data_IF_136971484993
#
_entry.id   IF_136971484993
#
_cell.length_a   1.000
_cell.length_b   1.000
_cell.length_c   1.000
_cell.angle_alpha   90.00
_cell.angle_beta   90.00
_cell.angle_gamma   90.00
#
_symmetry.space_group_name_H-M   'P 1'
#
loop_
_entity.id
_entity.type
_entity.pdbx_description
1 polymer ?
#
# COMPACT_ATOMS: atom_id res chain seq x y z
N UNK A 1 -24.27 -51.22 -60.94
CA UNK A 1 -25.11 -50.40 -59.98
C UNK A 1 -24.47 -49.94 -58.75
N UNK A 2 -23.95 -48.85 -58.47
CA UNK A 2 -23.05 -48.92 -57.30
C UNK A 2 -22.95 -47.22 -57.56
N UNK A 3 -23.70 -46.77 -56.50
CA UNK A 3 -24.28 -45.46 -56.36
C UNK A 3 -23.22 -44.93 -55.34
N UNK A 4 -22.60 -43.72 -56.30
CA UNK A 4 -21.42 -43.04 -55.53
C UNK A 4 -21.84 -41.99 -54.51
N UNK A 5 -21.42 -41.78 -52.94
CA UNK A 5 -22.32 -41.30 -52.24
C UNK A 5 -21.38 -39.77 -51.96
N UNK A 6 -21.51 -38.79 -52.50
CA UNK A 6 -20.72 -37.66 -51.83
C UNK A 6 -21.54 -37.07 -50.31
N UNK A 7 -20.20 -37.37 -49.67
CA UNK A 7 -20.24 -36.90 -48.70
C UNK A 7 -19.32 -35.27 -48.13
N UNK A 8 -20.52 -34.16 -48.08
CA UNK A 8 -19.66 -33.00 -47.75
C UNK A 8 -19.64 -32.62 -46.30
N UNK A 9 -18.08 -32.96 -45.87
CA UNK A 9 -17.78 -32.22 -44.78
C UNK A 9 -18.20 -30.80 -44.27
N UNK A 10 -18.55 -30.35 -43.97
CA UNK A 10 -18.95 -28.72 -43.15
C UNK A 10 -17.43 -28.50 -42.77
N UNK A 11 -16.21 -28.08 -42.44
CA UNK A 11 -15.39 -27.72 -41.51
C UNK A 11 -15.73 -26.12 -41.04
N UNK A 12 -17.17 -26.62 -39.93
CA UNK A 12 -17.33 -25.01 -38.81
C UNK A 12 -15.74 -24.27 -38.18
N UNK A 13 -15.06 -23.12 -38.79
CA UNK A 13 -14.65 -22.68 -37.66
C UNK A 13 -14.60 -21.98 -36.94
N UNK A 14 -14.44 -22.42 -35.65
CA UNK A 14 -14.66 -21.55 -34.39
C UNK A 14 -13.57 -20.50 -34.23
N UNK A 15 -14.12 -19.41 -34.99
CA UNK A 15 -13.15 -17.99 -34.24
C UNK A 15 -13.49 -17.83 -32.66
N UNK A 16 -12.33 -18.36 -32.05
CA UNK A 16 -11.72 -17.62 -30.95
C UNK A 16 -11.53 -16.41 -31.25
N UNK A 17 -12.08 -15.15 -30.71
CA UNK A 17 -12.04 -14.33 -30.11
C UNK A 17 -10.87 -14.06 -29.15
N UNK A 18 -9.64 -13.98 -29.19
CA UNK A 18 -9.07 -13.67 -28.26
C UNK A 18 -9.46 -12.17 -27.76
N UNK A 19 -10.00 -12.21 -26.51
CA UNK A 19 -10.34 -10.64 -25.93
C UNK A 19 -8.80 -10.25 -25.86
N UNK A 20 -7.80 -10.10 -26.63
CA UNK A 20 -6.79 -9.08 -25.92
C UNK A 20 -6.51 -8.02 -25.16
N UNK A 21 -6.83 -8.22 -23.88
CA UNK A 21 -6.59 -7.32 -23.19
C UNK A 21 -5.67 -6.12 -23.34
N UNK A 22 -6.19 -4.79 -23.67
CA UNK A 22 -5.35 -3.62 -23.85
C UNK A 22 -3.89 -3.59 -22.48
N UNK A 23 -2.84 -3.79 -22.95
CA UNK A 23 -2.17 -3.64 -22.41
C UNK A 23 -2.35 -1.90 -22.40
N UNK A 24 -2.36 -1.08 -21.39
CA UNK A 24 -2.89 0.34 -21.32
C UNK A 24 -1.35 1.23 -21.94
N UNK A 25 -1.41 1.80 -23.18
CA UNK A 25 0.01 2.38 -23.66
C UNK A 25 -0.14 4.04 -22.57
N UNK A 26 -0.82 4.07 -21.98
CA UNK A 26 -0.61 4.90 -21.66
C UNK A 26 0.40 4.64 -19.66
N UNK A 27 0.92 5.43 -19.29
CA UNK A 27 1.96 5.86 -18.50
C UNK A 27 0.96 5.61 -16.88
N UNK A 28 1.63 4.18 -15.88
CA UNK A 28 1.04 3.90 -14.68
C UNK A 28 1.43 4.93 -13.51
N UNK A 29 0.68 5.47 -12.91
CA UNK A 29 1.33 6.06 -11.57
C UNK A 29 0.52 5.59 -10.16
N UNK A 30 0.90 4.51 -9.73
CA UNK A 30 0.69 3.73 -8.11
C UNK A 30 0.70 4.89 -7.19
N UNK A 31 -0.17 4.72 -6.24
CA UNK A 31 -0.04 5.16 -4.66
C UNK A 31 -0.65 4.37 -3.72
N UNK A 32 0.36 4.34 -2.76
CA UNK A 32 -0.30 2.99 -1.56
C UNK A 32 -0.11 4.22 -0.81
N UNK A 33 -1.21 4.04 -0.47
CA UNK A 33 -2.50 4.69 0.79
C UNK A 33 -2.51 3.89 1.97
N UNK A 34 -1.24 4.75 3.05
CA UNK A 34 -1.04 3.99 4.32
C UNK A 34 -1.40 4.18 5.22
N UNK A 35 -1.12 4.47 6.00
CA UNK A 35 -1.12 4.96 7.89
C UNK A 35 -2.64 4.06 8.99
N UNK A 36 -3.17 5.26 9.88
CA UNK A 36 -3.99 5.40 10.48
C UNK A 36 -4.96 6.55 10.26
N UNK A 37 -6.14 6.43 11.53
CA UNK A 37 -6.97 7.63 11.65
C UNK A 37 -7.54 8.18 10.19
N UNK A 38 -7.24 9.47 10.26
CA UNK A 38 -7.36 10.04 8.93
C UNK A 38 -7.50 9.52 7.91
N UNK A 39 -6.21 8.51 7.62
CA UNK A 39 -6.05 7.87 6.34
C UNK A 39 -7.15 6.32 6.04
N UNK A 40 -7.14 6.27 7.30
CA UNK A 40 -8.30 5.61 7.24
C UNK A 40 -9.72 6.00 6.94
N UNK A 41 -9.98 7.11 6.96
CA UNK A 41 -11.23 7.66 7.04
C UNK A 41 -11.45 8.48 5.92
N UNK A 42 -10.17 8.73 5.13
CA UNK A 42 -10.37 9.38 3.94
C UNK A 42 -11.04 9.00 2.63
N UNK A 43 -11.84 9.29 2.07
CA UNK A 43 -12.12 8.61 0.78
C UNK A 43 -11.42 9.04 -0.15
N UNK A 44 -10.34 8.41 -0.92
CA UNK A 44 -9.71 8.75 -2.01
C UNK A 44 -10.27 9.47 -3.16
N UNK A 45 -11.71 9.45 -3.21
CA UNK A 45 -11.66 9.47 -4.84
C UNK A 45 -12.55 11.12 -4.52
N UNK A 46 -12.79 11.25 -3.85
CA UNK A 46 -13.45 13.06 -2.93
C UNK A 46 -12.66 13.86 -2.48
N UNK A 47 -10.98 13.81 -3.08
CA UNK A 47 -10.13 14.87 -3.08
C UNK A 47 -8.64 14.08 -3.79
N UNK A 48 -8.35 12.85 -3.02
CA UNK A 48 -6.76 12.30 -3.55
C UNK A 48 -7.16 12.18 -5.13
N UNK A 49 -7.47 11.22 -5.61
CA UNK A 49 -7.79 11.13 -6.84
C UNK A 49 -8.41 12.25 -8.01
N UNK A 50 -9.44 12.65 -7.44
CA UNK A 50 -9.77 14.40 -8.29
C UNK A 50 -8.05 14.87 -8.80
N UNK A 51 -7.32 15.61 -7.51
CA UNK A 51 -6.11 16.08 -7.52
C UNK A 51 -5.44 15.47 -8.54
N UNK A 52 -5.07 13.95 -8.11
CA UNK A 52 -4.23 13.26 -9.28
C UNK A 52 -4.43 13.16 -10.35
N UNK A 53 -5.61 12.66 -10.77
CA UNK A 53 -5.97 12.53 -12.26
C UNK A 53 -5.96 14.50 -13.05
N UNK A 54 -5.98 15.14 -12.42
CA UNK A 54 -5.93 16.82 -12.99
C UNK A 54 -4.03 16.65 -12.87
N UNK A 55 -2.94 16.34 -12.00
CA UNK A 55 -1.66 15.93 -12.39
C UNK A 55 -1.37 15.18 -13.15
N UNK A 56 -2.19 14.09 -13.57
CA UNK A 56 -1.46 13.36 -14.64
C UNK A 56 -2.04 13.43 -15.60
N UNK A 57 -3.12 14.43 -15.65
CA UNK A 57 -3.93 14.43 -17.10
C UNK A 57 -4.61 12.72 -17.76
N UNK A 58 -4.00 12.44 -18.70
CA UNK A 58 -4.47 11.57 -19.26
C UNK A 58 -3.82 9.77 -19.26
N UNK A 59 -2.77 10.28 -18.55
CA UNK A 59 -2.39 9.09 -17.53
C UNK A 59 -2.91 8.22 -16.51
N UNK A 60 -2.87 7.25 -16.70
CA UNK A 60 -3.89 6.36 -15.53
C UNK A 60 -2.82 6.53 -14.14
N UNK A 61 -3.78 6.62 -13.24
CA UNK A 61 -3.85 6.97 -11.92
C UNK A 61 -4.48 6.11 -11.29
N UNK A 62 -3.66 5.19 -10.25
CA UNK A 62 -4.44 3.72 -8.97
C UNK A 62 -4.07 4.17 -8.29
N UNK A 63 -4.96 3.38 -7.31
CA UNK A 63 -3.98 3.11 -5.65
C UNK A 63 -4.15 2.03 -5.05
N UNK A 64 -4.26 1.47 -4.16
CA UNK A 64 -4.26 0.94 -3.00
C UNK A 64 -4.30 1.53 -1.40
N UNK A 65 -4.86 0.93 -0.60
CA UNK A 65 -5.43 1.64 0.24
C UNK A 65 -5.24 0.36 1.96
N UNK A 66 -4.32 0.28 2.59
CA UNK A 66 -3.85 -0.52 3.66
C UNK A 66 -3.92 0.75 4.81
N UNK A 67 -4.94 0.64 5.66
CA UNK A 67 -5.23 1.65 6.71
C UNK A 67 -6.50 0.69 7.80
N UNK A 68 -5.81 1.79 9.19
CA UNK A 68 -6.95 1.15 10.10
C UNK A 68 -6.65 1.89 11.30
N UNK A 69 -8.11 2.93 11.51
CA UNK A 69 -8.20 3.62 13.09
C UNK A 69 -7.44 3.28 14.38
N UNK A 70 -6.88 4.07 14.71
CA UNK A 70 -5.81 3.72 16.11
C UNK A 70 -4.94 3.10 16.13
N UNK A 71 -4.17 2.59 15.07
CA UNK A 71 -3.02 1.31 15.02
C UNK A 71 -1.75 2.35 15.06
N UNK A 72 -0.67 1.01 15.99
CA UNK A 72 0.26 2.06 16.15
C UNK A 72 1.36 1.67 15.24
N UNK A 73 2.72 2.01 14.79
CA UNK A 73 3.59 2.13 13.55
C UNK A 73 4.15 -0.05 13.92
N UNK A 74 3.93 -0.27 15.02
CA UNK A 74 4.32 -1.88 15.33
C UNK A 74 3.55 -2.45 14.52
N UNK A 75 2.23 -2.46 14.15
CA UNK A 75 1.56 -2.96 13.35
C UNK A 75 2.04 -3.14 11.95
N UNK A 76 3.25 -2.68 11.43
CA UNK A 76 3.66 -2.58 10.26
C UNK A 76 4.83 -3.09 10.22
N UNK A 77 6.02 -2.81 11.37
CA UNK A 77 6.99 -3.40 11.32
C UNK A 77 7.66 -4.08 12.46
N UNK A 78 7.44 -5.59 12.01
CA UNK A 78 8.42 -6.61 12.87
C UNK A 78 9.56 -5.78 13.74
N UNK A 79 10.43 -5.57 13.67
CA UNK A 79 11.40 -5.12 14.44
C UNK A 79 10.86 -4.20 15.62
N UNK A 80 10.29 -3.38 15.74
CA UNK A 80 9.68 -2.10 16.21
C UNK A 80 9.56 -2.99 17.65
N UNK A 81 9.88 -3.88 18.51
CA UNK A 81 9.55 -4.33 19.92
C UNK A 81 11.13 -4.27 20.22
N UNK A 82 12.10 -4.59 19.12
CA UNK A 82 13.47 -4.84 19.61
C UNK A 82 13.81 -3.35 19.42
N UNK A 83 13.59 -2.51 18.62
CA UNK A 83 13.85 -0.89 18.85
C UNK A 83 13.28 -0.48 20.25
N UNK A 84 11.94 -0.81 20.11
CA UNK A 84 11.83 -0.60 21.62
C UNK A 84 12.34 -0.91 22.72
N UNK A 85 13.12 -1.92 22.39
CA UNK A 85 13.72 -2.23 23.75
C UNK A 85 15.29 -1.23 24.09
N UNK A 86 15.47 -1.45 22.81
CA UNK A 86 16.79 -0.45 22.77
C UNK A 86 16.90 0.81 23.01
N UNK A 87 15.38 1.49 22.95
CA UNK A 87 15.36 2.74 22.88
C UNK A 87 14.49 2.97 24.57
N UNK A 88 14.98 1.65 25.37
CA UNK A 88 14.39 2.01 26.93
C UNK A 88 13.20 1.56 27.24
N UNK A 89 11.77 1.20 26.17
CA UNK A 89 11.09 0.71 26.49
C UNK A 89 10.76 -0.70 27.40
N UNK A 90 10.58 -0.68 28.70
CA UNK A 90 10.52 -1.78 29.15
C UNK A 90 9.12 -3.13 28.81
N UNK A 91 9.50 -4.21 29.00
CA UNK A 91 8.60 -5.06 28.69
C UNK A 91 6.83 -5.32 28.54
N UNK A 92 6.41 -4.54 29.79
CA UNK A 92 5.27 -4.07 30.56
C UNK A 92 4.37 -3.31 29.51
N UNK A 93 5.57 -2.21 29.18
CA UNK A 93 4.93 -1.04 28.19
C UNK A 93 4.76 -1.82 26.87
N UNK A 94 5.67 -2.30 26.19
CA UNK A 94 5.86 -3.09 25.16
C UNK A 94 4.56 -3.56 25.13
N UNK A 95 3.92 -4.75 25.90
CA UNK A 95 2.88 -5.27 25.90
C UNK A 95 1.59 -5.01 25.64
N UNK A 96 2.12 -3.85 26.34
CA UNK A 96 0.87 -2.87 26.58
C UNK A 96 0.27 -2.02 25.39
N UNK A 97 1.51 -1.89 24.83
CA UNK A 97 1.41 -1.02 23.13
C UNK A 97 1.09 -2.29 22.07
N UNK A 98 1.71 -3.22 22.25
CA UNK A 98 1.64 -4.57 21.22
C UNK A 98 0.14 -5.39 21.73
N UNK A 99 -0.11 -5.61 22.77
CA UNK A 99 -1.55 -6.54 23.11
C UNK A 99 -1.13 -7.65 22.87
N UNK A 100 -0.01 -8.26 22.22
CA UNK A 100 0.45 -9.67 21.98
C UNK A 100 0.27 -9.65 20.58
N UNK A 101 -0.56 -8.77 19.60
CA UNK A 101 -0.75 -8.71 18.13
C UNK A 101 0.74 -8.52 17.95
N UNK A 102 1.04 -8.76 16.44
CA UNK A 102 2.06 -8.61 15.46
C UNK A 102 1.63 -7.56 14.52
N UNK A 103 2.55 -7.85 13.30
CA UNK A 103 2.40 -6.75 12.22
C UNK A 103 1.10 -7.73 11.43
N UNK A 104 0.55 -6.48 11.17
CA UNK A 104 -0.88 -6.82 10.68
C UNK A 104 -0.97 -6.13 9.13
N UNK A 105 -0.38 -4.93 8.98
CA UNK A 105 -0.54 -4.14 7.53
C UNK A 105 0.82 -4.18 6.16
N UNK A 106 1.76 -4.57 6.96
CA UNK A 106 3.04 -4.75 6.43
C UNK A 106 2.82 -5.70 4.88
N UNK A 107 1.92 -6.96 5.42
CA UNK A 107 1.90 -8.38 4.56
C UNK A 107 0.48 -7.78 3.19
N UNK A 108 -0.69 -7.18 3.65
CA UNK A 108 -1.22 -6.82 2.84
C UNK A 108 -1.31 -5.65 1.46
N UNK A 109 -0.16 -4.87 1.98
CA UNK A 109 0.42 -4.00 1.21
C UNK A 109 0.77 -4.86 0.08
N UNK A 110 2.23 -5.88 0.78
CA UNK A 110 2.94 -6.57 -0.51
C UNK A 110 1.48 -7.15 -1.79
N UNK A 111 0.67 -7.60 -1.26
CA UNK A 111 -0.14 -8.67 -1.65
C UNK A 111 -0.88 -7.57 -2.59
N UNK A 112 -1.33 -6.60 -2.13
CA UNK A 112 -2.33 -6.00 -3.53
C UNK A 112 -1.66 -5.01 -4.24
N UNK A 113 -0.47 -4.76 -3.78
CA UNK A 113 0.88 -4.31 -4.55
C UNK A 113 0.76 -5.37 -6.19
N UNK A 114 1.62 -6.79 -5.41
CA UNK A 114 1.51 -7.78 -6.38
C UNK A 114 0.16 -7.91 -6.94
N UNK A 115 -1.17 -8.00 -6.53
CA UNK A 115 -2.54 -7.75 -7.77
C UNK A 115 -2.52 -7.17 -8.42
N UNK A 116 -2.24 -5.65 -8.10
CA UNK A 116 -2.12 -4.30 -9.15
C UNK A 116 -1.21 -4.95 -10.40
N UNK A 117 0.09 -5.58 -9.90
CA UNK A 117 1.25 -5.48 -11.33
C UNK A 117 0.46 -6.80 -11.96
N UNK A 118 -0.42 -7.74 -11.90
CA UNK A 118 -1.26 -8.39 -12.46
C UNK A 118 -1.88 -7.55 -13.63
N UNK A 119 -2.01 -6.33 -13.60
CA UNK A 119 -2.93 -5.45 -14.40
C UNK A 119 -2.07 -4.43 -14.82
N UNK A 120 -1.16 -3.90 -13.88
CA UNK A 120 -0.07 -3.16 -14.04
C UNK A 120 1.31 -3.46 -14.71
N UNK A 121 2.01 -4.28 -15.12
CA UNK A 121 2.89 -5.04 -14.85
C UNK A 121 4.40 -3.61 -14.63
N UNK A 122 4.08 -2.88 -15.13
CA UNK A 122 5.46 -1.69 -15.16
C UNK A 122 4.59 -0.37 -14.63
N UNK A 123 4.28 0.45 -13.60
CA UNK A 123 3.76 1.36 -12.87
C UNK A 123 5.04 2.22 -13.43
N UNK A 124 5.23 3.24 -14.06
CA UNK A 124 5.80 4.41 -14.45
C UNK A 124 6.35 5.32 -13.01
N UNK A 125 5.40 5.30 -11.84
CA UNK A 125 5.78 5.66 -10.53
C UNK A 125 4.94 4.86 -9.14
N UNK A 126 5.90 4.77 -8.50
CA UNK A 126 5.07 4.26 -7.04
C UNK A 126 5.38 5.17 -5.81
N UNK A 127 4.14 5.64 -5.36
CA UNK A 127 4.32 6.25 -4.12
C UNK A 127 3.48 6.28 -3.02
N UNK A 128 4.46 6.03 -1.86
CA UNK A 128 3.94 5.98 -1.09
C UNK A 128 3.29 6.65 0.24
N UNK A 129 1.97 6.83 0.31
CA UNK A 129 1.64 7.91 1.22
C UNK A 129 1.43 7.51 2.85
N UNK A 130 1.36 8.09 3.61
CA UNK A 130 1.85 8.05 4.87
C UNK A 130 1.27 8.93 5.70
N UNK A 131 0.57 8.56 6.50
CA UNK A 131 0.11 9.49 7.41
C UNK A 131 -0.32 8.60 8.64
N UNK A 132 -0.28 8.41 10.14
CA UNK A 132 0.08 7.58 10.97
C UNK A 132 0.88 8.69 11.91
N UNK A 133 0.70 8.33 13.53
CA UNK A 133 1.78 8.75 14.43
C UNK A 133 1.03 9.03 15.68
N UNK A 134 -0.45 9.37 15.23
CA UNK A 134 -1.38 9.80 16.75
C UNK A 134 -1.12 8.98 17.76
N UNK A 135 -1.28 7.42 16.95
CA UNK A 135 -1.53 6.56 18.44
C UNK A 135 -0.04 6.20 18.87
N UNK A 136 1.22 6.37 18.11
CA UNK A 136 2.85 6.37 18.77
C UNK A 136 2.49 7.42 19.86
N UNK A 137 2.17 8.43 19.29
CA UNK A 137 2.34 9.58 20.48
C UNK A 137 1.61 9.60 21.66
N UNK A 138 0.55 9.09 21.27
CA UNK A 138 -0.32 9.26 22.05
C UNK A 138 -0.40 8.10 23.56
N UNK A 139 0.63 6.75 22.64
CA UNK A 139 0.19 5.74 23.28
C UNK A 139 1.72 5.30 23.85
N UNK A 140 2.42 6.69 23.81
CA UNK A 140 3.86 5.75 24.78
C UNK A 140 4.86 5.40 23.80
N UNK A 141 4.77 5.02 22.24
CA UNK A 141 5.32 4.60 21.59
C UNK A 141 6.58 5.30 20.69
N UNK A 142 6.40 6.58 20.86
CA UNK A 142 7.05 7.50 20.38
C UNK A 142 8.84 7.39 20.00
N UNK A 143 9.46 7.05 21.29
CA UNK A 143 10.71 6.22 21.60
C UNK A 143 11.01 5.35 19.85
N UNK A 144 10.39 4.63 19.78
CA UNK A 144 10.76 3.77 18.77
C UNK A 144 10.69 4.17 17.24
N UNK A 145 9.74 5.36 17.42
CA UNK A 145 9.04 5.53 16.01
C UNK A 145 9.49 6.27 14.76
N UNK A 146 10.86 6.71 15.19
CA UNK A 146 11.84 7.19 14.19
C UNK A 146 12.72 6.37 13.56
N UNK A 147 12.69 5.49 14.34
CA UNK A 147 13.72 4.19 13.59
C UNK A 147 13.28 3.11 12.81
N UNK A 148 11.49 2.82 13.51
CA UNK A 148 10.50 2.09 12.81
C UNK A 148 10.27 2.09 11.49
N UNK A 149 10.13 3.97 11.27
CA UNK A 149 9.76 4.42 9.79
C UNK A 149 10.40 4.27 9.26
N UNK A 150 11.93 4.44 9.43
CA UNK A 150 12.76 4.37 8.60
C UNK A 150 13.22 2.95 7.87
N UNK A 151 12.78 1.97 8.85
CA UNK A 151 13.02 0.50 8.68
C UNK A 151 11.90 0.63 7.15
N UNK A 152 10.32 0.63 8.22
CA UNK A 152 9.55 0.50 7.05
C UNK A 152 9.78 1.10 5.72
N UNK A 153 9.94 2.12 5.72
CA UNK A 153 10.74 2.57 4.32
C UNK A 153 11.64 2.25 3.18
N UNK A 154 12.67 1.58 4.47
CA UNK A 154 13.53 0.59 3.33
C UNK A 154 13.07 -0.69 3.05
N UNK A 155 12.15 -1.41 3.48
CA UNK A 155 11.53 -2.54 3.36
C UNK A 155 10.75 -2.63 2.41
N UNK A 156 10.06 -1.16 2.37
CA UNK A 156 9.02 -1.15 1.20
C UNK A 156 9.46 -1.08 0.21
N UNK A 157 10.83 -0.24 0.04
CA UNK A 157 11.49 0.08 -1.24
C UNK A 157 12.18 -1.49 -1.53
N UNK A 158 12.74 -2.40 -0.71
CA UNK A 158 13.07 -3.49 -1.29
C UNK A 158 12.49 -4.51 -1.61
N UNK A 159 11.04 -4.68 -1.11
CA UNK A 159 10.00 -6.11 -0.89
C UNK A 159 9.32 -5.84 -2.23
N UNK A 160 9.10 -4.57 -2.13
CA UNK A 160 8.26 -4.30 -3.95
C UNK A 160 9.15 -4.27 -4.75
N UNK A 161 10.62 -3.84 -4.67
CA UNK A 161 11.49 -3.99 -5.56
C UNK A 161 11.66 -2.50 -6.73
N UNK A 162 11.23 -1.34 -5.38
CA UNK A 162 11.40 -0.13 -5.97
C UNK A 162 12.07 0.92 -5.23
N UNK A 163 13.47 1.22 -5.59
CA UNK A 163 14.73 1.81 -4.84
C UNK A 163 14.48 3.03 -5.24
N UNK A 164 13.38 3.45 -5.91
CA UNK A 164 12.79 4.88 -6.73
C UNK A 164 11.74 5.19 -6.10
N UNK A 165 10.98 4.55 -5.24
CA UNK A 165 9.69 4.62 -4.48
C UNK A 165 9.86 5.97 -3.78
N UNK A 166 8.96 6.87 -4.14
CA UNK A 166 8.68 8.17 -3.48
C UNK A 166 8.13 7.97 -2.04
N UNK A 167 8.12 8.59 -1.72
CA UNK A 167 7.39 8.80 -0.02
C UNK A 167 7.13 10.29 0.65
N UNK A 168 5.88 10.22 0.65
CA UNK A 168 4.92 11.42 1.45
C UNK A 168 4.39 11.33 2.29
N UNK A 169 4.92 12.00 3.54
CA UNK A 169 4.45 11.57 4.75
C UNK A 169 3.92 12.74 5.38
N UNK A 170 2.58 12.60 5.77
CA UNK A 170 1.45 13.65 6.24
C UNK A 170 1.96 13.90 7.56
N UNK A 171 2.89 14.85 8.39
CA UNK A 171 2.87 15.14 9.63
C UNK A 171 1.31 15.23 10.29
N UNK A 172 0.87 14.51 11.38
CA UNK A 172 0.24 14.39 12.70
C UNK A 172 -0.08 16.04 12.73
N UNK A 173 -1.31 16.31 13.14
CA UNK A 173 -2.19 17.67 13.51
C UNK A 173 -1.06 18.23 14.72
N UNK A 174 -1.43 19.45 14.79
CA UNK A 174 -0.82 20.27 15.58
C UNK A 174 -2.15 20.29 16.84
N UNK A 175 -2.27 19.13 16.92
CA UNK A 175 -3.39 18.96 18.30
C UNK A 175 -3.03 19.29 19.81
N UNK A 176 -1.58 18.78 20.25
CA UNK A 176 -1.02 18.90 21.39
C UNK A 176 0.48 19.41 21.47
N UNK A 177 0.84 20.00 20.77
CA UNK A 177 2.20 20.65 20.59
C UNK A 177 3.24 21.02 21.74
N UNK A 178 2.72 20.47 23.75
CA UNK A 178 3.24 21.00 24.06
C UNK A 178 3.09 19.74 24.26
N UNK A 179 3.08 18.33 24.09
CA UNK A 179 3.15 16.94 24.10
C UNK A 179 4.67 17.13 23.28
N UNK A 180 6.01 16.34 24.19
CA UNK A 180 7.25 16.19 23.67
C UNK A 180 6.86 14.67 22.13
N UNK A 181 5.80 14.28 22.25
CA UNK A 181 5.98 13.17 21.37
C UNK A 181 5.38 13.12 20.58
N UNK A 182 4.52 14.23 19.99
CA UNK A 182 3.85 14.90 19.47
C UNK A 182 4.34 15.75 18.06
N UNK A 183 5.54 16.15 18.74
CA UNK A 183 6.32 17.13 17.61
C UNK A 183 7.66 16.36 17.46
#
# INVERSE_FOLDING_TARGET
MKKLFFTTLALGAISVLAMADEKSDHPVHLFILSGQSNMAGMNPETGFMPEAKKLFKDEKVVYIKVAKGGQPICRWVKEWEDIAKEKGLDSKHIQKITKGEGVQFYQPILDQYKDILEKYPNPTSVTFCWMQGERDASGGADAAYKEALKLLITYLRRDLKRPDMNFVIGRISDAAPERPSWV
#
